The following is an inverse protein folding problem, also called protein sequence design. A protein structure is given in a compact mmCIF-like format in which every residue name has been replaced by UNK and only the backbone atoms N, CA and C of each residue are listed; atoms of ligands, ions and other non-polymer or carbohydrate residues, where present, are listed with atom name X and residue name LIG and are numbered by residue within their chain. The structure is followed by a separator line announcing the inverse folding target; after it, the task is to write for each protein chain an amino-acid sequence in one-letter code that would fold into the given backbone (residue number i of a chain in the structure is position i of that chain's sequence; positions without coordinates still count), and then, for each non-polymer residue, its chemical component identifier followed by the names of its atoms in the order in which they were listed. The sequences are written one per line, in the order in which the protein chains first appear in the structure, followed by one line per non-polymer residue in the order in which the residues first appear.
data_IF_525115989822
#
_entry.id   IF_525115989822
#
_cell.length_a   1.000
_cell.length_b   1.000
_cell.length_c   1.000
_cell.angle_alpha   90.00
_cell.angle_beta   90.00
_cell.angle_gamma   90.00
#
_symmetry.space_group_name_H-M   'P 1'
#
loop_
_entity.id
_entity.type
_entity.pdbx_description
1 polymer ?
#
# COMPACT_ATOMS: atom_id res chain seq x y z
N UNK A 1 6.77 -5.17 -11.53
CA UNK A 1 8.26 -5.61 -10.33
C UNK A 1 8.45 -6.81 -9.97
N UNK A 2 7.23 -8.04 -10.31
CA UNK A 2 7.63 -9.21 -9.25
C UNK A 2 8.29 -10.44 -10.64
N UNK A 3 7.70 -10.14 -12.31
CA UNK A 3 8.88 -10.79 -13.23
C UNK A 3 9.62 -10.30 -13.32
N UNK A 4 10.56 -9.21 -13.40
CA UNK A 4 11.39 -8.27 -13.35
C UNK A 4 12.47 -9.33 -12.40
N UNK A 5 11.80 -9.26 -11.37
CA UNK A 5 12.88 -9.63 -10.40
C UNK A 5 12.74 -10.74 -10.61
N UNK A 6 12.12 -11.54 -10.83
CA UNK A 6 12.08 -13.25 -11.22
C UNK A 6 13.09 -14.12 -12.10
N UNK A 7 13.33 -13.05 -13.63
CA UNK A 7 14.54 -13.09 -14.55
C UNK A 7 15.50 -12.68 -13.80
N UNK A 8 15.37 -12.13 -13.03
CA UNK A 8 17.12 -11.34 -12.59
C UNK A 8 17.56 -12.26 -12.01
N UNK A 9 17.10 -13.09 -10.90
CA UNK A 9 17.40 -14.06 -10.00
C UNK A 9 17.37 -15.65 -10.63
N UNK A 10 17.17 -15.84 -11.88
CA UNK A 10 16.83 -17.06 -12.67
C UNK A 10 15.69 -17.55 -11.57
N UNK A 11 14.97 -17.30 -11.41
CA UNK A 11 13.99 -17.90 -10.83
C UNK A 11 13.08 -18.68 -12.03
N UNK A 12 11.79 -18.84 -11.38
CA UNK A 12 10.72 -19.62 -12.20
C UNK A 12 9.50 -18.84 -11.99
N UNK A 13 8.48 -18.23 -12.65
CA UNK A 13 7.49 -18.14 -12.04
C UNK A 13 6.71 -18.82 -12.30
N UNK A 14 5.60 -19.02 -10.80
CA UNK A 14 4.53 -19.75 -10.76
C UNK A 14 3.84 -20.35 -12.29
N UNK A 15 3.19 -21.07 -12.94
CA UNK A 15 2.66 -21.56 -13.88
C UNK A 15 1.50 -19.95 -13.97
N UNK A 16 0.72 -19.82 -12.94
CA UNK A 16 -0.31 -19.52 -13.09
C UNK A 16 0.37 -18.12 -11.80
N UNK A 17 0.10 -16.62 -12.47
CA UNK A 17 0.54 -15.33 -11.97
C UNK A 17 -1.25 -14.69 -12.08
N UNK A 18 -2.08 -14.54 -11.27
CA UNK A 18 -2.96 -13.68 -11.25
C UNK A 18 -2.60 -12.18 -11.02
N UNK A 19 -3.15 -11.27 -12.13
CA UNK A 19 -2.59 -9.98 -11.85
C UNK A 19 -4.20 -9.41 -11.51
N UNK A 20 -4.20 -8.30 -10.59
CA UNK A 20 -5.17 -7.88 -10.14
C UNK A 20 -5.25 -6.16 -9.83
N UNK A 21 -6.52 -5.42 -10.45
CA UNK A 21 -6.25 -4.33 -10.70
C UNK A 21 -6.32 -3.28 -8.98
N UNK A 22 -6.30 -2.57 -8.55
CA UNK A 22 -6.22 -1.83 -7.32
C UNK A 22 -8.17 -1.35 -7.04
N UNK A 23 -9.12 -1.97 -6.13
CA UNK A 23 -10.60 -2.05 -6.42
C UNK A 23 -10.87 -3.37 -6.45
N UNK A 24 -10.57 -3.89 -7.09
CA UNK A 24 -11.29 -5.58 -7.56
C UNK A 24 -11.41 -6.34 -6.74
N UNK A 25 -12.47 -7.09 -6.71
CA UNK A 25 -12.87 -8.52 -6.26
C UNK A 25 -12.84 -9.31 -6.97
N UNK A 26 -11.72 -10.19 -6.42
CA UNK A 26 -11.62 -12.11 -7.18
C UNK A 26 -12.17 -13.08 -6.29
N UNK A 27 -12.70 -14.45 -6.86
CA UNK A 27 -12.96 -15.16 -6.33
C UNK A 27 -11.63 -15.76 -6.46
N UNK A 28 -11.09 -16.68 -5.31
CA UNK A 28 -10.26 -17.47 -5.06
C UNK A 28 -10.63 -18.97 -4.28
N UNK A 29 -10.94 -19.73 -5.10
CA UNK A 29 -11.99 -21.18 -4.51
C UNK A 29 -12.73 -20.90 -3.35
N UNK A 30 -12.77 -21.38 -2.30
CA UNK A 30 -13.85 -20.20 -1.29
C UNK A 30 -13.97 -19.08 -0.62
N UNK A 31 -12.60 -18.32 -1.19
CA UNK A 31 -12.26 -17.42 -0.62
C UNK A 31 -12.98 -16.26 -1.28
N UNK A 32 -13.34 -15.19 -1.29
CA UNK A 32 -13.96 -13.86 -1.91
C UNK A 32 -12.85 -12.60 -1.35
N UNK A 33 -12.23 -12.41 -1.83
CA UNK A 33 -11.43 -11.03 -1.99
C UNK A 33 -11.65 -9.93 -2.51
N UNK A 34 -11.78 -8.91 -1.84
CA UNK A 34 -11.72 -7.48 -2.35
C UNK A 34 -10.18 -6.89 -2.09
N UNK A 35 -10.07 -6.29 -3.38
CA UNK A 35 -8.34 -5.69 -3.03
C UNK A 35 -8.57 -4.21 -2.82
N UNK A 36 -8.33 -3.30 -1.38
CA UNK A 36 -8.58 -1.99 -1.41
C UNK A 36 -7.75 -1.25 -1.19
N UNK A 37 -7.46 0.20 -1.76
CA UNK A 37 -6.37 0.69 -2.25
C UNK A 37 -6.02 1.40 -1.13
N UNK A 38 -4.57 1.42 -1.07
CA UNK A 38 -4.51 2.05 0.24
C UNK A 38 -3.31 2.95 -0.05
N UNK A 39 -2.72 3.75 0.70
CA UNK A 39 -0.91 4.94 0.62
C UNK A 39 0.09 3.79 1.33
N UNK A 40 0.81 3.96 0.91
CA UNK A 40 2.00 3.25 1.45
C UNK A 40 3.29 4.01 0.46
N UNK A 41 4.52 3.50 1.08
CA UNK A 41 5.68 4.15 0.17
C UNK A 41 5.85 3.28 -1.21
N UNK A 42 5.27 2.56 -1.39
CA UNK A 42 5.06 1.73 -2.92
C UNK A 42 3.80 2.30 -3.36
N UNK A 43 3.41 2.56 -4.65
CA UNK A 43 2.83 2.44 -5.67
C UNK A 43 1.96 0.59 -5.50
N UNK A 44 0.69 1.55 -5.79
CA UNK A 44 -0.64 0.33 -5.91
C UNK A 44 -0.55 -0.79 -4.89
N UNK A 45 -0.12 -0.47 -3.85
CA UNK A 45 -0.37 -1.35 -2.25
C UNK A 45 -1.91 -1.14 -1.93
N UNK A 46 -2.11 -2.44 -1.86
CA UNK A 46 -3.78 -2.53 -1.04
C UNK A 46 -3.85 -3.37 -0.26
N UNK A 47 -4.80 -3.23 0.97
CA UNK A 47 -5.60 -3.90 2.23
C UNK A 47 -6.26 -4.95 1.66
N UNK A 48 -6.29 -6.05 2.70
CA UNK A 48 -7.52 -6.87 1.44
C UNK A 48 -8.58 -7.51 2.77
N UNK A 49 -9.80 -7.30 2.05
CA UNK A 49 -10.92 -8.20 2.85
C UNK A 49 -11.47 -9.07 1.78
N UNK A 50 -11.49 -10.25 2.76
CA UNK A 50 -11.32 -11.77 2.64
C UNK A 50 -12.83 -12.03 3.22
N UNK A 51 -13.53 -12.57 2.44
CA UNK A 51 -14.56 -13.57 2.94
C UNK A 51 -14.70 -14.78 2.60
N UNK A 52 -15.24 -15.47 3.62
CA UNK A 52 -15.09 -17.07 3.35
C UNK A 52 -16.18 -17.46 4.65
N UNK A 53 -17.34 -18.32 3.85
CA UNK A 53 -18.75 -18.37 4.37
C UNK A 53 -19.06 -17.00 4.76
N UNK A 54 -19.72 -17.48 6.19
CA UNK A 54 -20.04 -16.28 7.19
C UNK A 54 -19.37 -15.28 7.88
N UNK A 55 -17.77 -15.40 7.24
CA UNK A 55 -16.57 -14.98 8.05
C UNK A 55 -15.77 -13.93 7.32
N UNK A 56 -15.56 -12.71 7.90
CA UNK A 56 -14.45 -11.99 7.09
C UNK A 56 -13.37 -11.75 7.58
N UNK A 57 -12.48 -11.56 7.13
CA UNK A 57 -10.97 -10.96 7.60
C UNK A 57 -10.67 -9.99 7.16
N UNK A 58 -9.99 -8.74 7.76
CA UNK A 58 -9.33 -7.38 6.99
C UNK A 58 -7.99 -7.57 7.20
N UNK A 59 -7.39 -7.39 6.51
CA UNK A 59 -5.83 -7.50 6.28
C UNK A 59 -5.28 -6.20 5.67
N UNK A 60 -4.76 -5.50 7.16
CA UNK A 60 -4.44 -4.00 6.95
C UNK A 60 -3.13 -3.81 6.10
N UNK A 61 -2.46 -4.81 5.57
CA UNK A 61 -1.18 -4.46 5.04
C UNK A 61 -0.67 -3.78 5.78
N UNK A 62 0.85 -2.89 4.98
CA UNK A 62 1.73 -2.01 5.38
C UNK A 62 1.26 -0.58 4.46
N UNK A 63 0.87 0.67 5.63
CA UNK A 63 -0.42 1.14 5.05
C UNK A 63 0.27 2.81 5.95
N UNK A 64 -0.15 3.57 5.14
CA UNK A 64 -0.31 5.09 6.17
C UNK A 64 -1.72 5.58 5.65
N UNK A 65 -1.72 7.28 6.44
CA UNK A 65 -3.11 8.16 6.10
C UNK A 65 -1.86 9.10 5.50
N UNK A 66 -2.35 9.40 3.85
CA UNK A 66 -1.73 10.18 3.16
C UNK A 66 -2.64 10.88 2.35
N UNK A 67 -2.92 11.81 2.48
CA UNK A 67 -4.18 13.17 2.10
C UNK A 67 -2.97 13.45 0.45
N UNK A 68 -1.84 14.13 0.65
CA UNK A 68 -1.20 14.32 -0.60
C UNK A 68 -0.08 13.43 -1.09
N UNK A 69 -0.76 12.55 -1.38
CA UNK A 69 0.57 11.54 -2.55
C UNK A 69 1.00 11.85 -3.25
N UNK A 70 2.47 11.74 -3.58
CA UNK A 70 2.95 12.12 -4.74
C UNK A 70 2.64 11.17 -6.32
N UNK A 71 2.37 10.06 -5.48
CA UNK A 71 1.77 8.79 -6.98
C UNK A 71 0.05 8.37 -6.38
N UNK A 72 -0.54 8.02 -7.03
CA UNK A 72 -1.64 7.70 -7.24
C UNK A 72 -3.30 8.51 -5.97
N UNK A 73 -3.87 8.17 -5.67
CA UNK A 73 -4.85 8.73 -4.99
C UNK A 73 -5.06 8.93 -4.07
N UNK A 74 -5.51 9.85 -3.01
CA UNK A 74 -5.33 10.00 -1.75
C UNK A 74 -6.00 8.96 -0.94
N UNK A 75 -5.69 8.57 0.21
CA UNK A 75 -6.58 7.77 1.10
C UNK A 75 -7.91 8.64 1.76
N UNK A 76 -8.85 7.37 1.50
CA UNK A 76 -10.07 7.71 1.74
C UNK A 76 -10.91 6.78 3.06
N UNK A 77 -11.38 7.38 3.96
CA UNK A 77 -11.93 7.08 5.27
C UNK A 77 -13.34 6.53 5.01
N UNK A 78 -14.20 6.61 3.62
CA UNK A 78 -15.12 6.05 3.40
C UNK A 78 -15.36 4.53 3.17
N UNK A 79 -14.71 4.31 2.74
CA UNK A 79 -14.62 2.18 2.01
C UNK A 79 -14.78 1.89 3.47
N UNK A 80 -13.18 2.06 4.52
CA UNK A 80 -13.07 1.47 5.39
C UNK A 80 -14.40 1.60 6.86
N UNK A 81 -15.11 2.69 6.43
CA UNK A 81 -15.74 3.17 7.35
C UNK A 81 -17.42 2.22 7.51
N UNK A 82 -17.10 1.96 5.78
CA UNK A 82 -19.10 1.21 5.61
C UNK A 82 -18.07 -0.49 5.95
N UNK A 83 -16.83 -0.99 5.56
CA UNK A 83 -16.42 -2.17 6.19
C UNK A 83 -16.39 -2.64 7.48
N UNK A 84 -16.15 -1.27 8.35
CA UNK A 84 -16.21 -1.66 9.86
C UNK A 84 -17.88 -1.67 10.19
N UNK A 85 -18.73 -1.32 9.30
CA UNK A 85 -19.91 -1.67 10.31
C UNK A 85 -20.32 -3.02 9.85
N UNK A 86 -19.82 -3.93 9.35
CA UNK A 86 -19.75 -5.08 8.29
C UNK A 86 -18.73 -5.71 9.34
N UNK A 87 -19.73 -6.77 9.77
CA UNK A 87 -18.15 -7.22 11.38
C UNK A 87 -17.16 -8.13 11.06
N UNK A 88 -16.41 -7.75 10.98
CA UNK A 88 -15.28 -8.24 10.49
C UNK A 88 -14.08 -7.98 11.57
N UNK A 89 -13.28 -9.65 12.07
CA UNK A 89 -12.44 -9.52 12.65
C UNK A 89 -10.82 -8.61 12.14
N UNK A 90 -10.64 -7.59 12.32
CA UNK A 90 -9.21 -6.32 11.93
C UNK A 90 -8.34 -7.71 12.28
N UNK A 91 -7.18 -7.65 11.19
CA UNK A 91 -5.81 -8.20 11.40
C UNK A 91 -4.86 -7.06 10.67
N UNK A 92 -4.45 -6.45 11.83
CA UNK A 92 -2.79 -5.46 11.57
C UNK A 92 -1.98 -6.37 11.42
N UNK A 93 -1.30 -5.95 10.36
CA UNK A 93 -0.09 -6.76 10.20
C UNK A 93 1.33 -5.93 10.74
N UNK A 94 1.13 -4.31 10.26
CA UNK A 94 1.54 -3.18 10.74
C UNK A 94 2.51 -3.54 11.95
N UNK A 95 3.56 -3.18 12.72
CA UNK A 95 4.41 -3.21 13.86
C UNK A 95 3.64 -2.00 14.15
N UNK A 96 3.46 -1.53 15.58
CA UNK A 96 3.03 -0.44 16.40
C UNK A 96 4.11 0.84 16.31
N UNK A 97 3.17 2.00 15.77
CA UNK A 97 4.30 3.11 16.25
C UNK A 97 5.22 3.62 16.71
N UNK A 98 6.56 3.34 17.12
CA UNK A 98 7.15 4.31 18.22
C UNK A 98 7.05 5.03 18.86
N UNK A 99 6.52 6.09 18.23
CA UNK A 99 5.77 7.80 18.62
C UNK A 99 4.72 8.17 18.07
N UNK A 100 4.22 8.68 19.31
CA UNK A 100 2.67 9.52 19.37
C UNK A 100 2.90 10.19 17.66
N UNK A 101 2.03 10.46 16.87
CA UNK A 101 1.90 11.45 15.81
C UNK A 101 0.92 11.19 14.46
N UNK A 102 1.83 11.43 13.94
CA UNK A 102 1.04 11.28 11.90
C UNK A 102 2.24 11.30 11.38
N UNK A 103 2.60 10.16 10.32
CA UNK A 103 3.66 10.16 9.46
C UNK A 103 3.28 11.64 8.41
N UNK A 104 4.11 12.42 8.17
CA UNK A 104 4.33 13.48 7.33
C UNK A 104 3.63 12.81 5.90
N UNK A 105 2.95 13.71 5.07
CA UNK A 105 2.77 12.91 4.01
C UNK A 105 4.12 13.01 3.04
N UNK A 106 3.60 12.72 1.71
CA UNK A 106 5.04 12.38 0.53
C UNK A 106 5.41 14.06 0.14
N UNK A 107 3.72 14.29 -0.39
CA UNK A 107 3.80 15.92 -0.85
C UNK A 107 4.45 16.93 -0.03
N UNK A 108 4.55 16.60 1.28
CA UNK A 108 5.48 17.51 2.46
C UNK A 108 7.13 17.06 2.38
N UNK A 109 7.27 15.51 2.31
CA UNK A 109 8.72 15.47 2.08
C UNK A 109 9.19 15.96 0.61
N UNK A 110 8.54 15.55 -0.82
CA UNK A 110 8.75 16.49 -1.71
C UNK A 110 9.00 18.04 -1.64
N UNK A 111 8.24 18.45 -1.25
CA UNK A 111 8.50 20.15 -0.62
C UNK A 111 10.07 20.19 0.06
N UNK A 112 9.98 19.50 1.07
CA UNK A 112 10.84 19.48 2.16
C UNK A 112 12.67 19.34 0.97
N UNK A 113 12.45 18.28 0.12
CA UNK A 113 13.27 18.06 -0.71
C UNK A 113 14.02 19.36 -1.49
N UNK A 114 12.60 19.46 -2.11
CA UNK A 114 13.34 20.70 -3.07
C UNK A 114 13.71 21.83 -3.13
N UNK A 115 13.54 22.17 -1.22
CA UNK A 115 14.12 22.99 -1.07
C UNK A 115 15.27 23.26 -0.68
N UNK A 116 15.59 21.32 0.05
CA UNK A 116 16.75 21.31 0.21
C UNK A 116 18.00 21.92 -1.18
N UNK A 117 17.46 21.03 -2.04
CA UNK A 117 18.14 20.80 -3.45
C UNK A 117 18.11 22.49 -3.61
N UNK A 118 17.15 23.34 -4.19
CA UNK A 118 17.17 24.71 -4.42
C UNK A 118 18.55 25.34 -3.56
N UNK A 119 19.13 24.90 -2.24
CA UNK A 119 20.08 25.69 -1.71
C UNK A 119 21.25 25.07 -2.09
N UNK A 120 21.87 23.62 -2.58
CA UNK A 120 22.70 23.48 -2.91
C UNK A 120 23.61 23.45 -3.78
N UNK A 121 24.78 24.12 -3.51
CA UNK A 121 25.54 25.05 -4.61
C UNK A 121 26.65 23.59 -4.85
N UNK A 122 26.95 23.42 -6.33
CA UNK A 122 27.95 22.65 -6.96
C UNK A 122 27.25 20.91 -7.24
N UNK A 123 28.13 19.84 -7.19
CA UNK A 123 27.51 18.48 -7.33
C UNK A 123 26.99 18.07 -5.74
N UNK A 124 25.85 17.24 -5.99
CA UNK A 124 24.99 16.46 -5.38
C UNK A 124 24.80 15.37 -5.72
N UNK A 125 24.54 14.30 -4.80
CA UNK A 125 24.36 12.97 -4.60
C UNK A 125 23.17 12.67 -3.42
N UNK A 126 22.37 11.89 -4.02
CA UNK A 126 20.84 11.38 -3.02
C UNK A 126 20.97 9.62 -3.35
N UNK A 127 20.37 8.99 -2.50
CA UNK A 127 20.59 7.97 -2.06
C UNK A 127 18.60 7.73 -1.27
N UNK A 128 17.88 6.76 -2.04
CA UNK A 128 16.36 6.67 -2.17
C UNK A 128 16.25 5.22 -2.43
N UNK A 129 15.26 4.88 -1.46
CA UNK A 129 15.03 3.24 -1.58
C UNK A 129 13.39 3.37 -2.50
N UNK A 130 13.07 2.04 -3.05
CA UNK A 130 12.16 1.73 -3.81
C UNK A 130 11.77 0.64 -3.43
#
# INVERSE_FOLDING_TARGET
MLRHKTRNRRGTLPSSLIEVEPGERTALGPFDVEWLPITHSTPETCALSITVGDSRIFHTADWKIDNDPVVGPAWSSRRFRELGKQASTPLSVTPPMPTWGYSPTEGQVAAGLAKVIQCCEGAWSWVAFE
#
